data_IF_672449085760
#
_entry.id   IF_672449085760
#
_cell.length_a   1.000
_cell.length_b   1.000
_cell.length_c   1.000
_cell.angle_alpha   90.00
_cell.angle_beta   90.00
_cell.angle_gamma   90.00
#
_symmetry.space_group_name_H-M   'P 1'
#
loop_
_entity.id
_entity.type
_entity.pdbx_description
1 polymer ?
#
# COMPACT_ATOMS: atom_id res chain seq x y z
N UNK A 1 5.03 -1.68 -4.40
CA UNK A 1 5.58 -0.99 -5.42
C UNK A 1 5.68 0.59 -4.64
N UNK A 2 6.81 1.17 -3.82
CA UNK A 2 6.99 2.54 -3.03
C UNK A 2 7.14 3.48 -4.24
N UNK A 3 6.13 4.66 -3.65
CA UNK A 3 6.01 5.50 -4.53
C UNK A 3 5.97 6.64 -3.91
N UNK A 4 6.58 6.88 -2.87
CA UNK A 4 6.80 7.78 -1.66
C UNK A 4 7.71 7.56 -0.66
N UNK A 5 7.57 8.76 0.30
CA UNK A 5 8.50 8.78 1.22
C UNK A 5 8.34 9.90 2.52
N UNK A 6 8.40 9.36 3.53
CA UNK A 6 8.54 10.58 4.37
C UNK A 6 9.81 10.53 5.62
N UNK A 7 9.92 12.07 5.82
CA UNK A 7 11.22 12.07 6.78
C UNK A 7 10.88 11.75 8.17
N UNK A 8 12.19 10.93 8.37
CA UNK A 8 11.76 10.57 9.75
C UNK A 8 12.08 11.34 10.75
N UNK A 9 11.96 10.69 12.42
CA UNK A 9 11.20 11.82 12.97
C UNK A 9 12.53 11.00 14.57
N UNK A 10 12.66 11.62 15.57
CA UNK A 10 13.65 10.72 16.84
C UNK A 10 14.96 9.89 16.10
N UNK A 11 14.75 8.89 16.64
CA UNK A 11 15.86 8.36 16.43
C UNK A 11 16.64 8.40 14.98
N UNK A 12 15.33 8.74 13.80
CA UNK A 12 15.55 8.15 12.06
C UNK A 12 15.33 9.57 11.66
N UNK A 13 15.71 10.59 12.01
CA UNK A 13 16.45 11.74 11.81
C UNK A 13 17.31 11.72 11.00
N UNK A 14 17.60 12.08 9.69
CA UNK A 14 18.45 12.25 8.84
C UNK A 14 17.69 11.12 7.58
N UNK A 15 17.01 10.15 7.72
CA UNK A 15 16.78 9.25 6.82
C UNK A 15 15.27 9.39 6.59
N UNK A 16 14.96 8.81 5.87
CA UNK A 16 13.07 8.44 5.29
C UNK A 16 12.81 7.78 6.73
N UNK A 17 11.56 7.67 7.00
CA UNK A 17 10.96 6.76 8.53
C UNK A 17 10.16 6.14 7.75
N UNK A 18 8.98 6.08 7.04
CA UNK A 18 8.38 5.66 6.33
C UNK A 18 8.03 5.97 4.99
N UNK A 19 7.29 4.96 4.24
CA UNK A 19 7.28 4.46 2.92
C UNK A 19 5.39 4.70 2.59
N UNK A 20 5.43 5.33 1.30
CA UNK A 20 4.20 5.09 0.76
C UNK A 20 4.12 3.86 -0.21
N UNK A 21 3.22 3.11 -0.37
CA UNK A 21 3.76 1.62 -1.32
C UNK A 21 2.03 1.45 -1.41
N UNK A 22 2.08 0.94 -3.36
CA UNK A 22 0.85 0.53 -3.94
C UNK A 22 1.28 -0.31 -4.38
N UNK A 23 -0.12 -0.89 -4.79
CA UNK A 23 -0.59 -2.00 -6.34
C UNK A 23 -0.49 -1.59 -6.95
N UNK A 24 -0.71 -2.70 -8.27
CA UNK A 24 -0.95 -1.95 -9.79
C UNK A 24 -2.08 -2.21 -10.18
N UNK A 25 -2.56 -1.72 -10.54
CA UNK A 25 -3.97 -1.66 -11.60
C UNK A 25 -3.35 -2.08 -12.96
N UNK A 26 -3.97 -3.32 -13.02
CA UNK A 26 -3.43 -3.86 -14.32
C UNK A 26 -4.32 -3.27 -15.57
N UNK A 27 -5.14 -3.42 -15.45
CA UNK A 27 -6.34 -2.67 -16.47
C UNK A 27 -5.80 -0.87 -16.75
N UNK A 28 -5.39 -0.02 -15.83
CA UNK A 28 -5.20 1.21 -16.17
C UNK A 28 -3.69 1.48 -16.12
N UNK A 29 -3.16 0.62 -15.07
CA UNK A 29 -1.58 1.10 -15.33
C UNK A 29 -1.57 2.21 -13.76
N UNK A 30 -2.60 2.10 -13.38
CA UNK A 30 -2.55 3.08 -12.11
C UNK A 30 -2.19 2.34 -10.66
N UNK A 31 -1.16 3.15 -9.73
CA UNK A 31 -0.48 2.63 -9.07
C UNK A 31 -1.47 3.02 -7.52
N UNK A 32 -2.03 2.45 -6.92
CA UNK A 32 -3.53 2.73 -6.02
C UNK A 32 -2.65 2.07 -4.99
N UNK A 33 -2.66 3.23 -3.68
CA UNK A 33 -1.89 3.71 -2.65
C UNK A 33 -2.42 2.09 -1.64
N UNK A 34 -1.72 1.35 -1.35
CA UNK A 34 -2.77 0.01 0.15
C UNK A 34 -2.12 0.08 1.25
N UNK A 35 -0.71 1.35 1.92
CA UNK A 35 -0.18 1.01 2.96
C UNK A 35 1.16 2.53 3.21
N UNK A 36 0.87 2.66 4.14
CA UNK A 36 1.94 3.43 4.68
C UNK A 36 2.72 2.44 5.79
N UNK A 37 4.01 2.27 5.54
CA UNK A 37 4.44 1.11 6.37
C UNK A 37 6.37 2.08 6.83
N UNK A 38 6.02 1.71 7.98
CA UNK A 38 7.02 2.17 9.17
C UNK A 38 7.54 1.39 9.79
N UNK A 39 7.41 -0.26 9.79
CA UNK A 39 8.05 -1.15 10.67
C UNK A 39 8.61 -2.58 9.90
N UNK A 40 9.57 -3.00 10.39
CA UNK A 40 10.05 -4.08 10.08
C UNK A 40 11.52 -3.60 9.39
N UNK A 41 12.01 -2.69 9.81
CA UNK A 41 13.49 -1.58 8.95
C UNK A 41 14.26 -1.53 10.19
N UNK A 42 15.20 -2.43 9.99
CA UNK A 42 16.31 -2.36 10.79
C UNK A 42 17.41 -0.60 10.56
N UNK A 43 18.01 -0.48 11.70
CA UNK A 43 18.79 0.53 11.13
C UNK A 43 19.60 0.56 9.91
N UNK A 44 20.34 -0.50 9.76
CA UNK A 44 20.80 -0.43 7.72
C UNK A 44 19.69 -0.58 7.12
N UNK A 45 18.62 -0.88 6.92
CA UNK A 45 17.65 -0.70 6.51
C UNK A 45 17.27 0.12 6.04
N UNK A 46 16.89 1.23 7.32
CA UNK A 46 16.81 2.95 7.08
C UNK A 46 17.58 3.50 6.18
N UNK A 47 18.92 3.17 6.49
CA UNK A 47 20.13 3.60 5.85
C UNK A 47 20.14 3.42 4.31
N UNK A 48 19.86 2.41 4.14
CA UNK A 48 20.34 1.69 2.70
C UNK A 48 18.72 2.66 1.94
N UNK A 49 17.89 2.04 2.35
CA UNK A 49 16.83 2.42 1.91
C UNK A 49 16.34 3.89 1.44
N UNK A 50 16.83 4.45 2.29
CA UNK A 50 17.23 5.88 2.29
C UNK A 50 17.75 6.23 0.95
N UNK A 51 19.26 5.54 0.97
CA UNK A 51 19.95 6.13 0.08
C UNK A 51 19.64 5.66 -1.16
N UNK A 52 19.18 4.06 -1.47
CA UNK A 52 18.59 4.01 -2.60
C UNK A 52 17.66 4.83 -3.20
N UNK A 53 17.07 5.61 -2.36
CA UNK A 53 15.80 6.42 -2.81
C UNK A 53 16.32 7.88 -3.25
N UNK A 54 17.30 8.12 -2.75
CA UNK A 54 17.35 9.52 -3.38
C UNK A 54 17.97 9.96 -4.97
N UNK A 55 18.28 8.69 -5.96
CA UNK A 55 18.33 8.79 -7.29
C UNK A 55 16.94 8.61 -8.12
N UNK A 56 15.82 8.37 -6.71
CA UNK A 56 14.33 8.17 -7.41
C UNK A 56 13.45 9.53 -6.88
N UNK A 57 14.25 10.49 -6.02
CA UNK A 57 13.55 11.66 -6.12
C UNK A 57 12.52 12.48 -6.92
N UNK A 58 11.25 12.70 -6.88
CA UNK A 58 10.77 13.40 -8.26
C UNK A 58 9.99 14.27 -7.42
N UNK A 59 9.95 15.58 -8.34
CA UNK A 59 9.29 17.16 -7.74
C UNK A 59 7.79 17.09 -7.61
N UNK A 60 7.46 15.88 -8.15
CA UNK A 60 5.58 15.85 -7.77
C UNK A 60 5.38 14.34 -7.78
N UNK A 61 4.30 13.87 -7.62
CA UNK A 61 3.59 12.78 -7.86
C UNK A 61 3.78 12.50 -9.48
N UNK A 62 4.28 10.90 -9.08
CA UNK A 62 4.38 10.32 -10.89
C UNK A 62 2.57 10.23 -11.38
N UNK A 63 2.56 10.21 -12.10
CA UNK A 63 0.95 10.73 -13.37
C UNK A 63 -0.04 9.61 -12.82
N UNK A 64 0.15 8.27 -12.52
CA UNK A 64 -0.39 7.32 -12.49
C UNK A 64 -0.24 6.79 -11.13
N UNK A 65 -0.18 7.88 -9.85
CA UNK A 65 -0.27 7.11 -8.42
C UNK A 65 -1.39 7.63 -8.19
N UNK A 66 -2.46 7.40 -7.44
CA UNK A 66 -3.56 7.10 -6.60
C UNK A 66 -3.75 6.96 -5.45
N UNK A 67 -3.38 8.18 -4.34
CA UNK A 67 -3.73 7.96 -3.27
C UNK A 67 -4.47 9.30 -2.27
N UNK A 68 -5.11 9.22 -1.43
CA UNK A 68 -5.73 9.97 -0.65
C UNK A 68 -5.39 10.90 -0.32
N UNK A 69 -5.80 12.04 -0.16
CA UNK A 69 -5.08 13.38 0.16
C UNK A 69 -4.27 13.57 1.24
N UNK A 70 -4.87 13.22 1.95
CA UNK A 70 -3.83 12.90 3.74
C UNK A 70 -2.56 12.39 3.72
N UNK A 71 -2.36 11.77 2.62
CA UNK A 71 -0.97 11.00 2.15
C UNK A 71 0.26 11.87 1.51
N UNK A 72 -0.66 12.87 1.06
CA UNK A 72 0.38 13.74 0.15
C UNK A 72 0.97 14.67 1.35
N UNK A 73 0.33 14.68 2.40
CA UNK A 73 0.58 15.98 3.24
C UNK A 73 2.78 15.52 4.05
N UNK A 74 3.70 16.06 3.20
CA UNK A 74 4.57 15.95 3.66
C UNK A 74 5.44 14.84 3.46
N UNK A 75 4.84 14.39 2.01
CA UNK A 75 5.50 13.47 1.74
C UNK A 75 6.81 14.15 0.30
N UNK A 76 7.41 13.04 0.60
CA UNK A 76 8.94 12.95 -1.01
C UNK A 76 8.49 12.01 -2.08
N UNK A 77 8.27 12.63 -3.28
CA UNK A 77 7.87 11.65 -4.46
C UNK A 77 8.80 10.56 -4.84
N UNK A 78 8.71 9.90 -5.24
CA UNK A 78 9.61 8.70 -5.41
C UNK A 78 9.44 8.38 -6.94
N UNK A 79 10.05 8.04 -8.09
CA UNK A 79 9.79 7.71 -8.85
C UNK A 79 9.60 5.86 -8.67
N UNK A 80 8.38 5.63 -9.19
CA UNK A 80 8.24 3.65 -8.79
C UNK A 80 8.76 2.88 -9.18
N UNK A 81 9.85 2.17 -8.60
CA UNK A 81 11.07 1.11 -8.90
C UNK A 81 11.05 0.62 -7.45
N UNK A 82 11.07 0.58 -6.68
CA UNK A 82 11.60 -0.33 -5.57
C UNK A 82 10.11 -0.81 -4.98
N UNK A 83 10.38 -2.43 -5.26
CA UNK A 83 9.10 -3.10 -5.31
C UNK A 83 9.44 -3.97 -4.03
N UNK A 84 8.68 -3.53 -2.56
CA UNK A 84 9.04 -4.61 -1.30
C UNK A 84 7.71 -5.68 -1.61
N UNK A 85 8.32 -6.78 -0.23
CA UNK A 85 7.71 -7.58 -0.09
C UNK A 85 7.09 -7.28 1.45
N UNK A 86 5.56 -7.29 1.91
CA UNK A 86 5.11 -6.65 3.23
C UNK A 86 4.98 -7.99 3.56
N UNK A 87 4.49 -8.14 4.96
CA UNK A 87 3.36 -8.58 5.84
C UNK A 87 2.41 -7.93 6.32
N UNK A 88 1.32 -8.29 6.36
CA UNK A 88 0.05 -7.72 6.93
C UNK A 88 -0.71 -8.46 8.08
N UNK A 89 -1.52 -7.97 8.33
CA UNK A 89 -2.14 -8.36 9.63
C UNK A 89 -3.65 -8.80 8.85
N UNK A 90 -4.57 -7.73 8.54
CA UNK A 90 -5.56 -7.65 7.88
C UNK A 90 -5.63 -7.01 6.45
N UNK A 91 -6.50 -6.78 5.75
CA UNK A 91 -7.26 -6.01 4.60
C UNK A 91 -8.65 -5.62 5.03
N UNK A 92 -7.97 -3.85 4.91
CA UNK A 92 -9.93 -3.27 5.62
C UNK A 92 -9.98 -2.57 4.54
N UNK A 93 -11.47 -2.13 4.39
CA UNK A 93 -11.70 -0.75 3.25
C UNK A 93 -11.45 0.46 4.08
N UNK A 94 -10.48 1.72 3.29
CA UNK A 94 -10.32 2.75 3.41
C UNK A 94 -10.75 3.64 2.46
N UNK A 95 -10.77 5.35 3.24
CA UNK A 95 -11.12 6.34 2.66
C UNK A 95 -9.64 6.85 2.31
N UNK A 96 -8.46 6.60 2.50
CA UNK A 96 -7.49 6.93 2.32
C UNK A 96 -6.46 6.18 0.90
N UNK A 97 -6.61 5.08 1.67
CA UNK A 97 -6.00 4.11 0.19
C UNK A 97 -6.57 3.99 -0.58
N UNK A 98 -6.14 3.10 -1.66
CA UNK A 98 -7.12 3.59 -3.14
C UNK A 98 -7.03 2.06 -3.62
N UNK A 99 -6.29 0.79 -2.85
CA UNK A 99 -6.08 -0.47 -3.28
C UNK A 99 -7.70 -1.00 -4.02
N UNK A 100 -7.82 -1.72 -4.93
CA UNK A 100 -8.86 -2.06 -5.85
C UNK A 100 -10.12 -1.06 -6.07
N UNK A 101 -9.81 0.00 -5.82
CA UNK A 101 -10.78 1.37 -5.66
C UNK A 101 -12.13 0.78 -6.35
N UNK A 102 -12.77 1.54 -5.21
CA UNK A 102 -14.71 0.99 -5.86
C UNK A 102 -15.06 -0.69 -6.69
N UNK A 103 -14.10 -1.14 -6.06
CA UNK A 103 -14.41 -2.64 -6.03
C UNK A 103 -15.07 -3.44 -5.02
N UNK A 104 -15.27 -2.79 -3.47
CA UNK A 104 -15.80 -3.25 -2.75
C UNK A 104 -17.15 -2.49 -2.51
N UNK A 105 -16.69 -1.65 -2.15
CA UNK A 105 -17.68 0.10 -2.10
C UNK A 105 -17.56 1.06 -2.59
N UNK A 106 -18.37 1.64 -3.18
CA UNK A 106 -18.01 2.86 -3.90
C UNK A 106 -17.27 4.00 -3.32
N UNK A 107 -16.04 4.46 -4.10
CA UNK A 107 -15.84 5.66 -3.90
C UNK A 107 -14.16 5.55 -2.48
N UNK A 108 -14.24 4.51 -1.85
CA UNK A 108 -13.31 3.57 -1.39
C UNK A 108 -12.45 2.23 -1.84
N UNK A 109 -10.99 2.51 -1.55
CA UNK A 109 -10.15 1.47 -1.44
C UNK A 109 -9.96 0.41 -0.32
N UNK A 110 -8.91 -0.49 -0.76
CA UNK A 110 -8.39 -1.24 0.21
C UNK A 110 -7.29 -0.93 0.90
N UNK A 111 -6.83 -0.83 2.22
CA UNK A 111 -6.17 -0.89 2.78
C UNK A 111 -5.55 -2.20 3.50
N UNK A 112 -3.89 -2.17 3.38
CA UNK A 112 -3.25 -3.02 4.24
C UNK A 112 -3.14 -2.66 6.14
N UNK A 113 -3.70 -3.27 6.81
CA UNK A 113 -3.12 -3.42 8.19
C UNK A 113 -1.99 -3.61 8.69
N UNK A 114 -1.49 -3.18 9.45
CA UNK A 114 -0.49 -3.05 10.57
C UNK A 114 0.63 -3.69 9.05
N UNK A 115 1.02 -2.87 8.33
CA UNK A 115 2.38 -3.34 7.52
C UNK A 115 3.42 -3.84 8.40
N UNK A 116 4.36 -4.33 8.17
CA UNK A 116 5.53 -5.56 8.29
C UNK A 116 6.44 -5.27 6.79
N UNK A 117 7.72 -4.45 6.73
CA UNK A 117 8.48 -5.11 6.02
C UNK A 117 9.04 -6.15 5.74
N UNK A 118 9.09 -7.32 5.10
CA UNK A 118 9.83 -8.36 5.33
C UNK A 118 11.10 -8.38 4.36
N UNK A 119 11.15 -7.84 3.02
CA UNK A 119 12.44 -7.68 2.14
C UNK A 119 12.27 -7.01 1.05
N UNK A 120 13.18 -6.46 0.43
CA UNK A 120 13.40 -5.97 -0.51
C UNK A 120 13.47 -6.51 -2.00
N UNK A 121 12.25 -6.77 -2.67
CA UNK A 121 12.16 -7.68 -4.23
C UNK A 121 12.88 -6.73 -5.39
N UNK A 122 14.10 -7.02 -5.25
CA UNK A 122 14.84 -6.65 -6.68
C UNK A 122 14.59 -7.49 -7.84
N UNK A 123 14.40 -8.27 -7.69
CA UNK A 123 14.27 -9.78 -8.69
C UNK A 123 12.61 -8.82 -9.34
N UNK A 124 12.11 -8.25 -9.19
CA UNK A 124 10.98 -7.50 -9.58
C UNK A 124 10.94 -6.09 -10.13
N UNK A 125 10.36 -6.22 -10.92
CA UNK A 125 9.92 -4.78 -11.70
C UNK A 125 8.60 -3.95 -10.83
N UNK A 126 8.22 -3.20 -10.90
CA UNK A 126 6.78 -2.24 -11.02
C UNK A 126 6.06 -2.70 -11.39
N UNK A 127 5.93 -3.40 -12.81
CA UNK A 127 4.85 -4.06 -13.60
C UNK A 127 4.78 -6.14 -13.29
N UNK A 128 5.50 -6.33 -12.12
CA UNK A 128 5.63 -7.34 -11.96
C UNK A 128 4.77 -7.62 -10.03
N UNK A 129 4.62 -6.15 -9.76
CA UNK A 129 3.78 -5.77 -8.34
C UNK A 129 2.49 -6.57 -8.42
N UNK A 130 2.19 -6.77 -7.26
CA UNK A 130 0.89 -7.30 -6.75
C UNK A 130 0.30 -6.43 -7.34
N UNK A 131 -1.24 -7.02 -7.94
CA UNK A 131 -1.90 -6.27 -8.96
C UNK A 131 -3.11 -6.23 -7.69
N UNK A 132 -4.16 -5.15 -7.81
CA UNK A 132 -5.80 -4.31 -7.60
C UNK A 132 -6.43 -5.63 -7.01
N UNK A 133 -6.34 -6.79 -8.22
CA UNK A 133 -7.15 -8.17 -8.35
C UNK A 133 -6.76 -8.83 -7.06
N UNK A 134 -5.21 -9.02 -7.12
CA UNK A 134 -5.01 -9.92 -6.05
C UNK A 134 -5.26 -9.27 -4.75
N UNK A 135 -5.37 -7.85 -4.93
CA UNK A 135 -5.37 -7.54 -3.29
C UNK A 135 -6.93 -7.47 -2.84
N UNK A 136 -8.14 -7.55 -3.67
CA UNK A 136 -9.39 -7.58 -3.86
C UNK A 136 -9.17 -9.36 -3.58
N UNK A 137 -9.11 -10.08 -3.92
CA UNK A 137 -8.87 -11.34 -3.86
C UNK A 137 -8.68 -12.03 -2.71
N UNK A 138 -7.39 -11.06 -2.10
CA UNK A 138 -7.30 -11.26 -0.45
C UNK A 138 -7.84 -10.68 0.34
N UNK A 139 -8.76 -9.97 0.18
CA UNK A 139 -9.87 -8.97 0.73
C UNK A 139 -11.03 -10.13 1.21
N UNK A 140 -11.28 -10.43 -0.15
CA UNK A 140 -12.75 -11.00 0.03
C UNK A 140 -12.26 -12.39 0.78
N UNK A 141 -11.23 -13.06 0.64
CA UNK A 141 -10.98 -14.32 1.40
C UNK A 141 -10.80 -14.18 3.23
N UNK A 142 -10.68 -13.28 3.47
CA UNK A 142 -10.37 -13.08 4.74
C UNK A 142 -11.66 -14.04 5.50
N UNK A 143 -11.47 -14.20 6.58
CA UNK A 143 -12.71 -14.79 7.08
C UNK A 143 -13.68 -14.44 8.05
N UNK A 144 -13.26 -12.99 8.15
CA UNK A 144 -13.71 -11.91 8.77
C UNK A 144 -15.16 -11.71 8.04
N UNK A 145 -14.53 -11.01 6.42
CA UNK A 145 -15.55 -10.92 5.55
C UNK A 145 -16.29 -12.02 4.65
N UNK A 146 -15.63 -13.73 4.61
CA UNK A 146 -16.66 -14.42 4.40
C UNK A 146 -17.98 -14.64 5.63
N UNK A 147 -17.19 -14.46 6.70
CA UNK A 147 -18.09 -14.79 8.03
C UNK A 147 -19.38 -13.81 7.57
N UNK A 148 -19.50 -12.05 7.31
CA UNK A 148 -20.09 -11.41 7.02
C UNK A 148 -20.95 -11.56 5.89
N UNK A 149 -20.44 -12.20 4.60
CA UNK A 149 -21.18 -12.98 3.93
C UNK A 149 -21.99 -13.79 3.81
N UNK A 150 -21.36 -14.86 5.10
CA UNK A 150 -22.51 -15.95 5.16
C UNK A 150 -23.43 -14.79 6.22
N UNK A 151 -23.62 -14.15 6.75
CA UNK A 151 -24.33 -13.57 7.94
C UNK A 151 -25.54 -12.81 7.09
N UNK A 152 -25.02 -12.54 6.12
CA UNK A 152 -25.53 -10.99 5.08
C UNK A 152 -26.63 -12.11 4.17
N UNK A 153 -26.24 -13.49 3.65
CA UNK A 153 -27.04 -14.25 2.92
C UNK A 153 -27.95 -14.93 3.49
N UNK A 154 -27.71 -15.04 5.34
CA UNK A 154 -28.77 -15.54 5.95
C UNK A 154 -29.56 -14.90 6.53
N UNK A 155 -29.02 -13.56 6.33
CA UNK A 155 -30.51 -12.55 6.70
C UNK A 155 -31.07 -11.92 5.34
N UNK A 156 -31.05 -12.84 3.88
CA UNK A 156 -31.91 -12.94 2.97
C UNK A 156 -33.07 -13.49 3.38
N UNK A 157 -32.68 -14.21 4.30
CA UNK A 157 -33.89 -15.56 5.09
C UNK A 157 -34.25 -14.57 6.00
N UNK A 158 -34.15 -13.33 6.31
CA UNK A 158 -34.90 -12.92 7.20
C UNK A 158 -33.82 -12.14 8.57
N UNK A 159 -32.58 -12.38 8.63
CA UNK A 159 -31.21 -11.80 9.10
C UNK A 159 -31.15 -11.02 9.57
N UNK A 160 -31.00 -9.66 8.55
CA UNK A 160 -31.05 -8.37 9.13
C UNK A 160 -32.29 -7.21 8.69
#
# INVERSE_FOLDING_TARGET
VVVGAYTGRGKRTGVFGAYLCACLDAESGDLQSVCKIGTGFSDDDLKKFHEESQPLIIPKKAANVVCGDALEQDIVWLEPKMVWEVQVADLSLSDTHKGALGRVNAGRGIGLRFPRLLRARDDKAADQATTSDQVLELYLNQDSVKGTAQVDDDDDDGYL
#
